data_IF_783850130676
#
_entry.id   IF_783850130676
#
_cell.length_a   1.000
_cell.length_b   1.000
_cell.length_c   1.000
_cell.angle_alpha   90.00
_cell.angle_beta   90.00
_cell.angle_gamma   90.00
#
_symmetry.space_group_name_H-M   'P 1'
#
loop_
_entity.id
_entity.type
_entity.pdbx_description
1 polymer ?
#
# COMPACT_ATOMS: atom_id res chain seq x y z
N UNK A 1 4.22 -16.38 -49.85
CA UNK A 1 4.14 -15.07 -50.06
C UNK A 1 4.65 -14.49 -48.18
N UNK A 2 4.06 -14.96 -47.14
CA UNK A 2 4.59 -14.65 -45.76
C UNK A 2 5.92 -14.37 -45.18
N UNK A 3 7.07 -15.17 -45.98
CA UNK A 3 8.40 -15.15 -45.70
C UNK A 3 8.93 -14.03 -46.34
N UNK A 4 8.79 -13.55 -47.10
CA UNK A 4 9.24 -11.88 -47.87
C UNK A 4 8.92 -10.52 -47.07
N UNK A 5 7.30 -10.68 -46.68
CA UNK A 5 7.11 -9.98 -46.13
C UNK A 5 7.49 -9.15 -45.07
N UNK A 6 7.82 -10.71 -44.00
CA UNK A 6 8.79 -10.73 -42.47
C UNK A 6 9.76 -9.75 -42.58
N UNK A 7 10.74 -9.98 -43.66
CA UNK A 7 12.21 -9.29 -44.38
C UNK A 7 11.94 -8.07 -44.19
N UNK A 8 10.95 -7.73 -45.50
CA UNK A 8 10.64 -6.10 -45.23
C UNK A 8 10.49 -5.44 -44.43
N UNK A 9 9.43 -5.96 -43.58
CA UNK A 9 9.60 -5.19 -42.19
C UNK A 9 10.74 -5.18 -41.32
N UNK A 10 11.48 -6.44 -41.06
CA UNK A 10 13.01 -6.17 -40.15
C UNK A 10 13.87 -5.54 -40.53
N UNK A 11 13.98 -4.91 -42.32
CA UNK A 11 14.40 -3.73 -42.21
C UNK A 11 14.56 -2.34 -42.17
N UNK A 12 12.68 -2.13 -42.03
CA UNK A 12 12.18 -1.05 -41.27
C UNK A 12 12.40 -0.78 -40.20
N UNK A 13 12.24 -1.69 -39.51
CA UNK A 13 12.01 -1.92 -37.76
C UNK A 13 13.17 -2.68 -37.59
N UNK A 14 14.47 -2.58 -37.14
CA UNK A 14 15.82 -2.87 -36.84
C UNK A 14 15.41 -3.63 -35.55
N UNK A 15 14.14 -3.16 -34.53
CA UNK A 15 14.34 -3.37 -32.93
C UNK A 15 13.49 -5.02 -33.18
N UNK A 16 14.29 -5.62 -32.75
CA UNK A 16 14.20 -7.08 -32.56
C UNK A 16 13.15 -7.20 -31.55
N UNK A 17 11.64 -7.47 -31.97
CA UNK A 17 10.45 -8.15 -30.78
C UNK A 17 11.02 -8.35 -29.26
N UNK A 18 12.27 -9.08 -29.17
CA UNK A 18 12.71 -9.80 -28.26
C UNK A 18 13.49 -8.33 -27.21
N UNK A 19 13.80 -7.47 -27.97
CA UNK A 19 14.73 -6.38 -27.37
C UNK A 19 13.81 -5.63 -26.89
N UNK A 20 12.26 -5.18 -27.46
CA UNK A 20 11.60 -4.54 -26.90
C UNK A 20 10.61 -4.79 -25.72
N UNK A 21 10.46 -6.18 -25.78
CA UNK A 21 10.32 -6.94 -24.76
C UNK A 21 10.93 -6.58 -23.48
N UNK A 22 12.14 -6.98 -23.61
CA UNK A 22 13.31 -6.97 -22.44
C UNK A 22 13.61 -5.76 -21.74
N UNK A 23 13.84 -4.32 -22.80
CA UNK A 23 13.65 -3.09 -22.16
C UNK A 23 12.32 -2.84 -21.24
N UNK A 24 11.09 -3.39 -22.15
CA UNK A 24 9.91 -3.13 -21.29
C UNK A 24 9.72 -4.08 -20.08
N UNK A 25 10.14 -5.04 -19.78
CA UNK A 25 10.61 -5.92 -18.64
C UNK A 25 11.92 -4.97 -17.53
N UNK A 26 12.47 -4.63 -17.58
CA UNK A 26 13.51 -3.83 -17.02
C UNK A 26 13.00 -2.71 -16.43
N UNK A 27 12.41 -1.89 -17.38
CA UNK A 27 11.49 -0.53 -17.19
C UNK A 27 10.84 -0.83 -16.29
N UNK A 28 10.20 -2.21 -15.87
CA UNK A 28 8.76 -2.34 -15.12
C UNK A 28 9.66 -2.87 -13.80
N UNK A 29 10.41 -3.85 -14.21
CA UNK A 29 11.17 -3.74 -12.46
C UNK A 29 11.92 -2.58 -12.12
N UNK A 30 12.55 -1.67 -12.02
CA UNK A 30 13.38 -0.41 -12.11
C UNK A 30 11.92 0.53 -11.35
N UNK A 31 10.92 0.72 -12.14
CA UNK A 31 9.98 1.05 -11.98
C UNK A 31 8.76 0.80 -10.08
N UNK A 32 9.44 -1.26 -10.00
CA UNK A 32 8.44 -1.31 -9.30
C UNK A 32 9.57 -1.29 -7.65
N UNK A 33 11.04 -1.11 -8.34
CA UNK A 33 12.07 -1.01 -6.84
C UNK A 33 12.12 0.39 -6.85
N UNK A 34 11.67 1.44 -7.13
CA UNK A 34 11.83 3.12 -6.80
C UNK A 34 10.02 3.38 -6.46
N UNK A 35 9.14 2.54 -6.40
CA UNK A 35 8.05 2.39 -5.85
C UNK A 35 8.03 1.58 -4.19
N UNK A 36 8.82 0.60 -4.27
CA UNK A 36 9.28 0.05 -2.99
C UNK A 36 9.90 0.86 -1.88
N UNK A 37 11.02 1.23 -2.63
CA UNK A 37 11.81 2.20 -2.20
C UNK A 37 11.13 3.73 -1.33
N UNK A 38 10.10 3.99 -2.38
CA UNK A 38 9.27 5.30 -2.09
C UNK A 38 8.69 4.96 -0.93
N UNK A 39 7.99 3.89 -0.92
CA UNK A 39 7.01 3.22 0.14
C UNK A 39 7.66 2.79 2.03
N UNK A 40 8.49 2.32 1.49
CA UNK A 40 9.82 2.23 2.59
C UNK A 40 10.02 3.09 3.37
N UNK A 41 10.36 4.65 2.66
CA UNK A 41 10.72 6.15 3.32
C UNK A 41 9.54 6.43 3.91
N UNK A 42 8.26 6.04 2.97
CA UNK A 42 7.02 7.10 3.29
C UNK A 42 6.68 6.10 4.63
N UNK A 43 6.84 4.97 4.95
CA UNK A 43 6.47 4.07 5.91
C UNK A 43 7.60 4.59 7.41
N UNK A 44 8.71 4.72 7.39
CA UNK A 44 9.91 5.64 8.21
C UNK A 44 9.38 6.92 8.62
N UNK A 45 9.14 7.83 7.57
CA UNK A 45 8.13 9.04 7.89
C UNK A 45 7.23 8.91 9.05
N UNK A 46 6.42 7.71 8.55
CA UNK A 46 5.31 8.00 9.31
C UNK A 46 5.53 7.29 10.56
N UNK A 47 6.43 6.38 11.05
CA UNK A 47 6.63 5.56 11.82
C UNK A 47 7.62 6.69 12.75
N UNK A 48 8.12 7.31 12.43
CA UNK A 48 9.28 8.44 13.32
C UNK A 48 7.71 9.86 13.71
N UNK A 49 6.91 10.07 12.70
CA UNK A 49 5.59 10.87 13.24
C UNK A 49 4.35 10.54 14.58
N UNK A 50 4.16 9.21 14.34
CA UNK A 50 4.10 7.87 15.36
C UNK A 50 4.45 8.33 16.52
N UNK A 51 5.92 8.19 16.20
CA UNK A 51 6.79 8.39 17.62
C UNK A 51 6.76 9.64 18.06
N UNK A 52 6.83 10.86 17.52
CA UNK A 52 6.58 11.96 18.41
C UNK A 52 5.71 12.58 18.78
N UNK A 53 4.16 11.94 18.23
CA UNK A 53 2.78 11.94 18.20
C UNK A 53 2.69 11.19 20.08
N UNK A 54 3.46 10.25 20.50
CA UNK A 54 3.17 9.46 21.52
C UNK A 54 4.10 10.39 22.38
N UNK A 55 5.29 10.40 22.20
CA UNK A 55 6.40 11.46 23.35
C UNK A 55 5.20 12.61 23.38
N UNK A 56 4.64 13.88 22.58
CA UNK A 56 3.76 14.64 23.16
C UNK A 56 2.60 13.88 23.73
N UNK A 57 1.68 12.83 23.35
CA UNK A 57 0.67 12.26 24.47
C UNK A 57 1.40 12.01 26.19
N UNK A 58 2.50 11.38 26.06
CA UNK A 58 3.64 11.23 27.30
C UNK A 58 3.21 12.60 28.31
N UNK A 59 3.67 13.53 27.15
CA UNK A 59 4.06 15.01 27.78
C UNK A 59 2.57 15.92 28.19
N UNK A 60 1.47 15.64 27.52
CA UNK A 60 0.21 16.41 27.21
C UNK A 60 -0.93 15.39 28.26
N UNK A 61 -0.57 14.52 28.10
CA UNK A 61 -1.55 13.70 28.91
C UNK A 61 -2.82 13.78 27.99
N UNK A 62 -3.29 14.51 27.23
CA UNK A 62 -4.17 15.04 26.24
C UNK A 62 -5.10 13.83 25.42
N UNK A 63 -6.09 13.60 25.59
CA UNK A 63 -6.57 12.86 24.74
C UNK A 63 -7.07 12.86 23.54
N UNK A 64 -6.89 13.72 22.93
CA UNK A 64 -6.67 14.63 21.66
C UNK A 64 -5.39 13.68 20.74
N UNK A 65 -4.49 14.32 21.53
CA UNK A 65 -2.75 13.37 21.07
C UNK A 65 -2.64 12.02 20.87
N UNK A 66 -3.72 11.52 21.85
CA UNK A 66 -3.65 9.90 22.06
C UNK A 66 -4.62 9.57 20.31
N UNK A 67 -5.40 9.93 20.16
CA UNK A 67 -6.26 9.95 19.21
C UNK A 67 -5.41 9.95 17.82
N UNK A 68 -4.61 11.13 17.74
CA UNK A 68 -3.46 11.10 16.55
C UNK A 68 -2.91 10.26 16.81
N UNK A 69 -1.98 9.58 17.68
CA UNK A 69 -1.23 9.10 17.72
C UNK A 69 -1.80 7.01 17.11
N UNK A 70 -3.26 6.99 17.64
CA UNK A 70 -3.61 5.83 16.98
C UNK A 70 -3.94 6.16 15.86
N UNK A 71 -4.24 7.15 15.11
CA UNK A 71 -4.53 7.50 13.86
C UNK A 71 -3.04 6.95 12.97
N UNK A 72 -1.73 7.69 13.53
CA UNK A 72 -0.74 7.40 13.05
C UNK A 72 -0.12 6.36 12.68
N UNK A 73 -0.55 5.36 13.90
CA UNK A 73 -0.43 4.06 14.15
C UNK A 73 -0.65 2.62 12.69
N UNK A 74 -2.53 3.51 12.53
CA UNK A 74 -3.09 3.00 11.29
C UNK A 74 -2.44 3.29 9.83
N UNK A 75 -2.32 4.14 9.97
CA UNK A 75 -1.22 4.98 8.46
C UNK A 75 -0.10 3.97 8.49
N UNK A 76 0.70 3.65 9.91
CA UNK A 76 2.11 2.63 8.93
C UNK A 76 1.55 1.09 9.21
N UNK A 77 0.12 1.26 9.60
CA UNK A 77 -0.46 -0.46 9.23
C UNK A 77 -0.91 -0.56 7.53
N UNK A 78 -1.32 0.58 7.10
CA UNK A 78 -1.96 0.69 6.17
C UNK A 78 -0.69 0.56 4.98
N UNK A 79 0.64 1.55 5.28
CA UNK A 79 1.98 1.43 4.48
C UNK A 79 2.18 -0.03 4.21
N UNK A 80 2.19 -0.69 5.51
CA UNK A 80 3.10 -2.26 5.87
C UNK A 80 2.26 -2.83 4.53
N UNK A 81 0.83 -2.70 4.81
CA UNK A 81 0.55 -3.69 4.00
C UNK A 81 0.46 -3.43 2.33
N UNK A 82 0.46 -2.24 2.30
CA UNK A 82 0.71 -1.91 0.68
C UNK A 82 2.13 -2.43 0.37
N UNK A 83 3.48 -2.44 1.00
CA UNK A 83 4.43 -2.68 1.03
C UNK A 83 4.69 -3.89 0.98
N UNK A 84 3.85 -4.91 1.65
CA UNK A 84 3.41 -6.38 1.46
C UNK A 84 2.86 -6.47 0.33
N UNK A 85 1.99 -6.67 -0.28
CA UNK A 85 1.12 -5.97 -1.84
C UNK A 85 2.34 -6.47 -2.31
N UNK A 86 3.19 -5.02 -2.51
CA UNK A 86 4.19 -4.78 -3.50
C UNK A 86 4.66 -6.00 -3.81
N UNK A 87 5.84 -6.52 -2.58
CA UNK A 87 6.32 -7.49 -2.45
C UNK A 87 5.85 -9.13 -2.95
N UNK A 88 4.49 -9.26 -2.33
CA UNK A 88 4.41 -10.53 -2.81
C UNK A 88 3.75 -10.67 -4.28
N UNK A 89 3.87 -9.27 -5.01
CA UNK A 89 3.50 -9.37 -6.40
C UNK A 89 4.78 -9.92 -7.12
N UNK A 90 5.75 -8.82 -6.45
CA UNK A 90 7.24 -9.85 -7.30
C UNK A 90 7.18 -11.44 -7.36
N UNK A 91 6.97 -11.95 -6.55
CA UNK A 91 7.22 -13.44 -6.71
C UNK A 91 6.82 -14.07 -8.17
N UNK A 92 7.97 -14.73 -8.69
CA UNK A 92 7.65 -15.53 -10.14
C UNK A 92 6.43 -16.21 -10.30
N UNK A 93 6.03 -16.44 -11.30
CA UNK A 93 4.90 -17.18 -11.72
C UNK A 93 5.64 -18.84 -11.50
N UNK A 94 4.74 -19.77 -10.31
CA UNK A 94 4.91 -20.95 -9.55
C UNK A 94 3.80 -21.94 -10.82
N UNK A 95 4.40 -23.23 -10.40
CA UNK A 95 3.20 -24.26 -10.88
C UNK A 95 1.68 -24.15 -10.67
N UNK A 96 1.72 -23.36 -9.40
CA UNK A 96 0.27 -23.60 -8.35
C UNK A 96 -0.28 -22.16 -9.17
N UNK A 97 0.37 -21.08 -9.11
CA UNK A 97 0.02 -19.75 -9.92
C UNK A 97 0.57 -19.25 -11.16
N UNK A 98 0.09 -19.88 -12.64
CA UNK A 98 0.56 -19.63 -13.73
C UNK A 98 0.89 -18.24 -14.46
N UNK A 99 -0.32 -17.66 -13.98
CA UNK A 99 0.00 -16.06 -14.49
C UNK A 99 0.53 -14.87 -13.18
N UNK A 100 1.18 -15.50 -12.24
CA UNK A 100 2.17 -15.01 -11.17
C UNK A 100 1.24 -14.57 -10.28
N UNK A 101 1.86 -13.61 -9.15
CA UNK A 101 1.43 -13.07 -8.20
C UNK A 101 0.94 -11.54 -8.36
N UNK A 102 0.76 -10.78 -9.45
CA UNK A 102 0.04 -9.70 -9.93
C UNK A 102 -1.11 -9.09 -8.76
N UNK A 103 -1.83 -9.98 -8.84
CA UNK A 103 -3.08 -9.71 -8.65
C UNK A 103 -2.83 -9.27 -6.84
N UNK A 104 -1.94 -10.05 -6.07
CA UNK A 104 -1.65 -10.17 -5.38
C UNK A 104 -1.94 -8.50 -4.01
N UNK A 105 -1.01 -7.69 -5.11
CA UNK A 105 -1.50 -6.37 -4.59
C UNK A 105 -2.81 -5.72 -4.90
N UNK A 106 -3.84 -6.26 -5.31
CA UNK A 106 -5.46 -5.83 -5.02
C UNK A 106 -5.91 -6.34 -4.27
N UNK A 107 -5.38 -7.74 -3.35
CA UNK A 107 -6.17 -8.24 -2.07
C UNK A 107 -5.13 -7.77 -0.80
N UNK A 108 -4.06 -7.27 -1.07
CA UNK A 108 -3.37 -6.07 0.13
C UNK A 108 -3.63 -4.90 0.36
N UNK A 109 -4.34 -4.18 -0.94
CA UNK A 109 -5.00 -2.65 -0.78
C UNK A 109 -6.64 -3.09 -0.43
N UNK A 110 -7.34 -3.70 -0.44
CA UNK A 110 -8.37 -3.70 0.10
C UNK A 110 -8.12 -4.53 1.54
N UNK A 111 -7.21 -5.19 1.41
CA UNK A 111 -7.30 -5.65 3.73
C UNK A 111 -7.02 -4.07 4.23
N UNK A 112 -6.26 -3.31 3.67
CA UNK A 112 -5.86 -1.79 3.54
C UNK A 112 -6.69 -1.28 4.03
N UNK A 113 -7.49 -0.72 3.10
CA UNK A 113 -8.93 -0.43 2.96
C UNK A 113 -9.83 -0.59 4.08
N UNK A 114 -10.50 -1.81 4.12
CA UNK A 114 -11.40 -2.66 5.10
C UNK A 114 -10.73 -2.32 6.79
N UNK A 115 -9.16 -2.75 6.62
CA UNK A 115 -8.98 -2.45 8.36
C UNK A 115 -9.14 -1.00 8.81
N UNK A 116 -8.59 0.05 7.71
CA UNK A 116 -8.78 1.61 7.94
C UNK A 116 -9.94 1.83 8.42
N UNK A 117 -11.23 1.89 7.46
CA UNK A 117 -12.29 1.88 7.55
C UNK A 117 -13.21 1.05 8.73
N UNK A 118 -12.50 0.00 9.18
CA UNK A 118 -13.33 -0.51 10.57
C UNK A 118 -12.62 -0.03 11.85
N UNK A 119 -11.32 0.34 11.59
CA UNK A 119 -10.39 1.09 13.20
C UNK A 119 -10.81 2.22 12.94
N UNK A 120 -11.28 3.03 11.44
CA UNK A 120 -11.62 4.29 11.65
C UNK A 120 -13.34 4.78 12.13
N UNK A 121 -13.58 4.04 11.73
CA UNK A 121 -15.49 3.83 12.21
C UNK A 121 -15.53 3.29 13.66
N UNK A 122 -15.10 2.25 14.08
CA UNK A 122 -15.23 1.84 15.09
C UNK A 122 -14.50 2.31 16.05
N UNK A 123 -14.04 3.43 15.87
CA UNK A 123 -13.17 4.36 17.42
C UNK A 123 -14.32 5.51 17.28
N UNK A 124 -14.18 5.75 16.16
CA UNK A 124 -15.60 7.14 15.98
C UNK A 124 -16.72 6.86 16.54
N UNK A 125 -17.71 5.82 16.44
CA UNK A 125 -18.85 5.16 16.72
C UNK A 125 -18.47 4.91 18.37
N UNK A 126 -17.45 3.96 18.77
CA UNK A 126 -17.15 3.75 20.31
C UNK A 126 -17.06 5.49 21.29
N UNK A 127 -16.57 5.99 20.65
CA UNK A 127 -16.61 7.57 21.39
C UNK A 127 -17.57 8.64 21.21
N UNK A 128 -18.47 8.16 20.25
CA UNK A 128 -20.30 8.67 19.86
C UNK A 128 -20.81 8.20 20.86
N UNK A 129 -20.79 6.65 21.11
CA UNK A 129 -21.76 5.86 21.76
C UNK A 129 -21.32 6.36 23.33
N UNK A 130 -19.91 6.50 23.50
CA UNK A 130 -19.62 7.24 25.14
C UNK A 130 -20.32 8.60 25.37
N UNK A 131 -19.49 9.11 24.64
CA UNK A 131 -20.50 10.56 25.08
C UNK A 131 -22.14 10.39 24.45
N UNK A 132 -22.99 9.60 24.44
CA UNK A 132 -24.59 9.46 24.31
C UNK A 132 -24.79 8.85 25.51
N UNK A 133 -24.07 7.98 25.87
CA UNK A 133 -24.38 6.93 27.19
C UNK A 133 -24.18 8.40 28.17
N UNK A 134 -23.44 9.19 28.35
CA UNK A 134 -22.57 9.84 29.61
C UNK A 134 -23.54 11.15 29.32
N UNK A 135 -24.28 11.59 28.25
CA UNK A 135 -25.16 12.49 28.13
C UNK A 135 -26.79 12.11 28.43
N UNK A 136 -27.11 10.90 28.50
CA UNK A 136 -28.24 10.25 28.51
C UNK A 136 -28.51 9.72 30.35
N UNK A 137 -27.20 9.40 31.03
CA UNK A 137 -26.70 9.02 32.55
C UNK A 137 -27.20 10.21 33.00
N UNK A 138 -26.64 11.70 32.66
CA UNK A 138 -26.50 12.67 33.29
C UNK A 138 -27.67 13.91 33.42
N UNK A 139 -28.46 13.60 32.62
CA UNK A 139 -29.88 14.86 31.76
C UNK A 139 -31.68 13.91 31.99
N UNK A 140 -31.34 12.12 32.34
CA UNK A 140 -32.31 11.26 32.86
C UNK A 140 -32.11 10.74 34.28
#
# INVERSE_FOLDING_TARGET
>A
MKRRQRKRLAVYYPFNDRDIKRKQFKRKEEARERTIFNVKRALLGNVVIAGSKLAAWFCSQSSSMMSEFIHSVVDCANQYLLLQGLKDSSNEPDRKHPYGYGKSVYFWALCSALGTFFMGFGLSMSHAWGELMYVARHYY
#
